data_IF_421955225228
#
_entry.id   IF_421955225228
#
_cell.length_a   1.000
_cell.length_b   1.000
_cell.length_c   1.000
_cell.angle_alpha   90.00
_cell.angle_beta   90.00
_cell.angle_gamma   90.00
#
_symmetry.space_group_name_H-M   'P 1'
#
loop_
_entity.id
_entity.type
_entity.pdbx_description
1 polymer ?
#
# COMPACT_ATOMS: atom_id res chain seq x y z
N UNK A 1 -6.82 -29.37 -31.64
CA UNK A 1 -7.47 -27.96 -32.02
C UNK A 1 -8.95 -26.85 -30.91
N UNK A 2 -8.57 -25.89 -30.41
CA UNK A 2 -9.83 -25.13 -29.67
C UNK A 2 -10.43 -24.32 -30.50
N UNK A 3 -11.35 -24.43 -30.38
CA UNK A 3 -12.90 -24.19 -31.23
C UNK A 3 -12.57 -22.56 -31.29
N UNK A 4 -12.68 -22.05 -33.01
CA UNK A 4 -12.39 -20.58 -33.41
C UNK A 4 -13.10 -19.73 -32.21
N UNK A 5 -14.33 -20.01 -31.62
CA UNK A 5 -15.22 -19.51 -31.21
C UNK A 5 -14.82 -19.44 -29.25
N UNK A 6 -13.85 -20.21 -28.95
CA UNK A 6 -13.66 -20.11 -27.72
C UNK A 6 -12.42 -19.40 -27.71
N UNK A 7 -11.50 -19.50 -28.58
CA UNK A 7 -10.43 -18.72 -28.95
C UNK A 7 -10.60 -17.06 -28.79
N UNK A 8 -11.96 -16.84 -29.65
CA UNK A 8 -12.23 -15.63 -29.69
C UNK A 8 -12.93 -14.94 -28.09
N UNK A 9 -13.91 -15.46 -27.41
CA UNK A 9 -14.64 -15.39 -26.23
C UNK A 9 -13.20 -15.30 -25.22
N UNK A 10 -11.98 -15.82 -25.32
CA UNK A 10 -10.63 -15.79 -24.66
C UNK A 10 -10.12 -14.34 -25.14
N UNK A 11 -9.79 -14.21 -26.45
CA UNK A 11 -8.96 -13.16 -26.13
C UNK A 11 -10.23 -11.91 -25.86
N UNK A 12 -11.61 -11.55 -26.17
CA UNK A 12 -11.93 -10.92 -25.65
C UNK A 12 -12.38 -10.64 -23.74
N UNK A 13 -12.60 -11.90 -22.97
CA UNK A 13 -12.05 -12.15 -21.47
C UNK A 13 -10.50 -10.79 -21.41
N UNK A 14 -9.34 -11.39 -22.35
CA UNK A 14 -8.03 -10.88 -22.00
C UNK A 14 -8.10 -9.13 -22.00
N UNK A 15 -8.81 -8.89 -23.27
CA UNK A 15 -9.07 -7.55 -23.49
C UNK A 15 -9.97 -6.53 -22.53
N UNK A 16 -11.08 -7.06 -22.32
CA UNK A 16 -11.78 -6.62 -21.00
C UNK A 16 -10.86 -6.50 -19.65
N UNK A 17 -10.09 -7.41 -19.62
CA UNK A 17 -8.95 -7.23 -18.01
C UNK A 17 -8.13 -6.54 -18.48
N UNK A 18 -7.81 -6.55 -19.41
CA UNK A 18 -6.73 -5.22 -19.61
C UNK A 18 -7.28 -3.93 -19.69
N UNK A 19 -8.25 -3.91 -20.19
CA UNK A 19 -8.66 -2.22 -20.19
C UNK A 19 -9.12 -1.85 -18.75
N UNK A 20 -9.52 -2.78 -18.28
CA UNK A 20 -10.23 -3.21 -16.78
C UNK A 20 -9.07 -2.20 -15.79
N UNK A 21 -7.56 -3.08 -15.92
CA UNK A 21 -6.40 -2.56 -15.31
C UNK A 21 -5.93 -1.66 -15.82
N UNK A 22 -6.03 -1.26 -17.06
CA UNK A 22 -5.60 0.07 -17.98
C UNK A 22 -6.43 1.14 -16.78
N UNK A 23 -7.40 1.14 -16.40
CA UNK A 23 -8.38 1.99 -16.01
C UNK A 23 -8.40 2.53 -14.66
N UNK A 24 -7.92 1.19 -13.93
CA UNK A 24 -8.07 1.19 -12.59
C UNK A 24 -6.76 2.10 -11.74
N UNK A 25 -7.36 2.63 -11.25
CA UNK A 25 -5.70 3.23 -10.59
C UNK A 25 -4.84 2.11 -9.69
N UNK A 26 -5.76 1.46 -9.21
CA UNK A 26 -5.11 0.42 -7.62
C UNK A 26 -5.60 -0.74 -8.15
N UNK A 27 -4.96 -2.08 -7.91
CA UNK A 27 -5.27 -3.57 -7.41
C UNK A 27 -4.00 -4.26 -7.31
N UNK A 28 -4.82 -5.44 -6.41
CA UNK A 28 -4.02 -6.48 -5.48
C UNK A 28 -4.80 -7.62 -5.63
N UNK A 29 -3.60 -8.65 -6.11
CA UNK A 29 -3.26 -9.93 -6.50
C UNK A 29 -3.20 -10.76 -5.27
N UNK A 30 -4.70 -11.73 -5.05
CA UNK A 30 -4.66 -12.22 -3.77
C UNK A 30 -5.01 -13.84 -3.91
N UNK A 31 -4.63 -14.81 -3.46
CA UNK A 31 -4.56 -16.24 -2.93
C UNK A 31 -5.85 -16.42 -1.97
N UNK A 32 -7.07 -17.05 -2.85
CA UNK A 32 -8.62 -17.82 -2.15
C UNK A 32 -8.45 -18.29 -2.15
N UNK A 33 -7.04 -19.83 -1.76
CA UNK A 33 -7.15 -21.38 -1.79
C UNK A 33 -7.79 -21.54 -0.22
N UNK A 34 -8.51 -22.26 0.01
CA UNK A 34 -9.39 -22.60 1.62
C UNK A 34 -9.88 -22.32 2.40
N UNK A 35 -10.80 -20.64 1.63
CA UNK A 35 -12.00 -20.41 2.24
C UNK A 35 -13.08 -21.31 1.78
N UNK A 36 -13.94 -20.81 2.85
CA UNK A 36 -15.52 -21.18 2.98
C UNK A 36 -16.15 -20.01 1.80
N UNK A 37 -17.09 -20.46 1.40
CA UNK A 37 -18.16 -20.44 0.62
C UNK A 37 -19.16 -19.12 1.03
N UNK A 38 -19.41 -18.89 2.76
CA UNK A 38 -19.84 -18.02 3.28
C UNK A 38 -18.80 -16.59 3.44
N UNK A 39 -17.58 -16.49 3.65
CA UNK A 39 -16.64 -15.98 3.63
C UNK A 39 -15.93 -14.78 2.54
N UNK A 40 -16.40 -16.17 1.21
CA UNK A 40 -16.12 -15.28 0.22
C UNK A 40 -17.16 -14.44 -0.48
N UNK A 41 -18.81 -15.17 0.31
CA UNK A 41 -19.58 -14.43 -0.16
C UNK A 41 -19.63 -12.97 0.98
N UNK A 42 -19.06 -13.31 2.01
CA UNK A 42 -19.01 -11.58 2.67
C UNK A 42 -18.07 -10.74 1.71
N UNK A 43 -16.62 -11.59 1.85
CA UNK A 43 -15.93 -10.65 1.08
C UNK A 43 -16.12 -9.87 -0.11
N UNK A 44 -17.08 -10.89 -0.72
CA UNK A 44 -17.26 -10.02 -2.01
C UNK A 44 -18.51 -8.51 -1.78
N UNK A 45 -19.20 -8.88 -0.93
CA UNK A 45 -19.99 -7.88 -0.51
C UNK A 45 -19.68 -6.65 0.15
N UNK A 46 -18.31 -6.91 1.14
CA UNK A 46 -17.66 -5.63 1.13
C UNK A 46 -16.78 -5.16 0.85
N UNK A 47 -16.13 -5.64 -0.66
CA UNK A 47 -15.79 -5.16 -1.18
C UNK A 47 -16.94 -4.40 -2.28
N UNK A 48 -17.77 -4.88 -2.97
CA UNK A 48 -18.78 -4.22 -3.55
C UNK A 48 -19.30 -2.46 -3.18
N UNK A 49 -19.58 -2.51 -1.75
CA UNK A 49 -19.70 -1.56 -1.11
C UNK A 49 -18.91 -0.27 -1.20
N UNK A 50 -17.47 -1.36 -0.91
CA UNK A 50 -16.23 0.16 -1.29
C UNK A 50 -16.38 0.22 -3.02
N UNK A 51 -17.25 -0.07 -3.98
CA UNK A 51 -16.41 -0.29 -5.13
C UNK A 51 -15.65 -0.66 -5.32
N UNK A 52 -15.13 -1.92 -5.14
CA UNK A 52 -13.91 -2.26 -5.41
C UNK A 52 -14.42 -3.74 -6.38
N UNK A 53 -13.77 -4.12 -7.55
CA UNK A 53 -13.91 -5.14 -8.43
C UNK A 53 -13.31 -6.33 -8.10
N UNK A 54 -13.82 -7.28 -7.63
CA UNK A 54 -13.13 -8.67 -7.27
C UNK A 54 -13.39 -9.40 -8.43
N UNK A 55 -12.68 -10.54 -8.77
CA UNK A 55 -12.54 -11.59 -10.24
C UNK A 55 -11.99 -12.11 -9.94
N UNK A 56 -12.28 -14.02 -9.65
CA UNK A 56 -11.19 -14.97 -9.99
C UNK A 56 -10.81 -14.95 -11.42
N UNK A 57 -9.49 -15.12 -11.64
CA UNK A 57 -9.05 -15.31 -13.06
C UNK A 57 -8.21 -16.44 -13.79
N UNK A 58 -7.86 -17.31 -14.63
CA UNK A 58 -6.91 -17.91 -14.34
C UNK A 58 -5.52 -17.23 -14.69
N UNK A 59 -4.42 -17.87 -14.41
CA UNK A 59 -3.33 -17.21 -14.10
C UNK A 59 -2.47 -16.80 -15.56
N UNK A 60 -2.67 -17.97 -16.79
CA UNK A 60 -2.20 -17.69 -17.93
C UNK A 60 -2.85 -16.36 -18.28
N UNK A 61 -4.46 -16.27 -18.47
CA UNK A 61 -5.16 -14.83 -19.30
C UNK A 61 -4.93 -13.78 -18.32
N UNK A 62 -4.66 -14.08 -16.85
CA UNK A 62 -4.33 -12.72 -16.08
C UNK A 62 -2.81 -12.07 -16.86
N UNK A 63 -2.12 -13.16 -16.64
CA UNK A 63 -0.59 -12.95 -17.22
C UNK A 63 -0.41 -12.42 -18.43
N UNK A 64 -0.90 -12.95 -19.64
CA UNK A 64 -1.63 -12.37 -20.93
C UNK A 64 -2.29 -10.17 -20.99
N UNK A 65 -2.84 -10.68 -20.37
CA UNK A 65 -3.36 -9.10 -19.66
C UNK A 65 -2.68 -7.86 -19.41
N UNK A 66 -1.40 -8.77 -18.08
CA UNK A 66 -0.88 -8.05 -17.89
C UNK A 66 0.21 -7.66 -18.24
N UNK A 67 0.63 -8.38 -19.22
CA UNK A 67 1.80 -8.05 -20.46
C UNK A 67 0.76 -7.07 -21.41
N UNK A 68 -0.28 -7.02 -21.97
CA UNK A 68 -0.73 -6.18 -22.53
C UNK A 68 -1.22 -4.57 -21.86
N UNK A 69 -1.04 -4.36 -20.75
CA UNK A 69 -1.70 -3.38 -19.66
C UNK A 69 -0.16 -2.61 -19.57
N UNK A 70 1.13 -3.15 -19.53
CA UNK A 70 2.50 -2.43 -19.61
C UNK A 70 3.00 -3.03 -17.44
N UNK A 71 2.51 -4.15 -17.21
CA UNK A 71 2.95 -4.55 -15.97
C UNK A 71 3.91 -5.72 -16.12
N UNK A 72 5.02 -5.22 -16.32
CA UNK A 72 5.82 -6.62 -16.01
C UNK A 72 6.39 -6.83 -14.40
N UNK A 73 6.98 -8.21 -14.40
CA UNK A 73 6.92 -8.96 -13.17
C UNK A 73 5.99 -9.32 -12.47
N UNK A 74 4.70 -9.05 -12.69
CA UNK A 74 3.04 -9.70 -12.38
C UNK A 74 3.66 -10.96 -12.29
N UNK A 75 4.36 -11.46 -13.49
CA UNK A 75 4.27 -13.08 -13.98
C UNK A 75 4.74 -13.94 -12.81
N UNK A 76 6.06 -13.19 -12.44
CA UNK A 76 6.53 -14.59 -11.15
C UNK A 76 5.47 -14.80 -10.35
N UNK A 77 4.65 -14.04 -9.73
CA UNK A 77 3.55 -14.22 -8.70
C UNK A 77 2.24 -14.80 -8.51
N UNK A 78 1.96 -15.36 -10.18
CA UNK A 78 0.82 -16.07 -10.88
C UNK A 78 1.13 -17.05 -10.36
N UNK A 79 0.96 -17.76 -9.62
CA UNK A 79 0.94 -19.68 -9.48
C UNK A 79 -0.46 -19.47 -8.15
N UNK A 80 -0.68 -20.56 -8.14
CA UNK A 80 -1.17 -21.18 -7.71
C UNK A 80 -3.23 -20.34 -7.70
N UNK A 81 -3.88 -20.21 -6.68
CA UNK A 81 -5.59 -19.78 -7.14
C UNK A 81 -5.05 -18.11 -7.16
N UNK A 82 -5.88 -17.82 -7.58
CA UNK A 82 -5.40 -16.24 -8.15
C UNK A 82 -7.06 -15.42 -8.31
N UNK A 83 -7.23 -14.69 -7.65
CA UNK A 83 -7.90 -13.25 -7.54
C UNK A 83 -7.54 -11.97 -8.08
N UNK A 84 -7.79 -11.36 -8.82
CA UNK A 84 -7.76 -9.98 -8.55
C UNK A 84 -8.97 -9.11 -8.22
N UNK A 85 -8.56 -7.79 -7.29
CA UNK A 85 -9.30 -7.03 -7.01
C UNK A 85 -8.62 -5.05 -7.27
N UNK A 86 -9.77 -5.09 -8.35
CA UNK A 86 -9.17 -3.57 -8.82
C UNK A 86 -10.36 -2.74 -8.53
N UNK A 87 -9.69 -0.98 -8.00
CA UNK A 87 -10.35 -0.17 -7.64
C UNK A 87 -9.96 0.89 -8.63
N UNK A 88 -11.00 2.14 -8.80
CA UNK A 88 -10.94 2.84 -9.90
C UNK A 88 -10.70 4.14 -9.20
N UNK A 89 -11.34 4.54 -8.32
CA UNK A 89 -11.42 5.87 -7.16
C UNK A 89 -10.30 5.92 -6.16
N UNK A 90 -10.12 4.38 -5.27
CA UNK A 90 -9.32 4.34 -4.10
C UNK A 90 -8.21 3.64 -3.83
N UNK A 91 -7.06 4.32 -4.06
CA UNK A 91 -5.84 3.26 -4.09
C UNK A 91 -5.94 2.41 -2.90
N UNK A 92 -6.58 2.82 -1.53
CA UNK A 92 -6.39 2.17 -0.42
C UNK A 92 -7.38 1.08 0.27
N UNK A 93 -8.59 1.23 -0.78
CA UNK A 93 -9.49 0.81 0.08
C UNK A 93 -9.60 -0.83 -0.43
N UNK A 94 -8.74 -1.62 -1.28
CA UNK A 94 -8.70 -2.99 -2.00
C UNK A 94 -7.95 -3.18 -0.93
N UNK A 95 -6.61 -2.87 -1.05
CA UNK A 95 -5.59 -3.17 0.20
C UNK A 95 -6.14 -3.46 1.65
N UNK A 96 -6.76 -2.36 2.18
CA UNK A 96 -7.20 -2.27 3.60
C UNK A 96 -8.03 -3.39 3.86
N UNK A 97 -9.49 -3.34 3.22
CA UNK A 97 -10.22 -4.91 2.91
C UNK A 97 -9.52 -6.18 2.84
N UNK A 98 -9.19 -6.44 1.83
CA UNK A 98 -8.22 -7.95 1.50
C UNK A 98 -6.86 -7.79 3.04
N UNK A 99 -6.45 -7.17 3.41
CA UNK A 99 -5.81 -6.76 4.44
C UNK A 99 -6.13 -7.61 5.72
N UNK A 100 -7.59 -6.81 6.22
CA UNK A 100 -8.47 -6.91 7.14
C UNK A 100 -9.22 -8.50 7.35
N UNK A 101 -9.29 -8.85 5.84
CA UNK A 101 -9.67 -10.04 5.75
C UNK A 101 -8.29 -11.02 5.77
N UNK A 102 -7.42 -11.31 5.39
CA UNK A 102 -6.50 -11.54 5.94
C UNK A 102 -6.59 -12.12 6.99
N UNK A 103 -5.99 -10.96 7.49
CA UNK A 103 -5.99 -11.07 9.34
C UNK A 103 -6.81 -12.15 10.08
N UNK A 104 -8.00 -12.10 9.57
CA UNK A 104 -8.61 -13.37 9.90
C UNK A 104 -8.83 -14.81 9.89
N UNK A 105 -8.19 -14.51 8.72
CA UNK A 105 -8.27 -16.00 7.76
C UNK A 105 -7.12 -16.69 7.45
N UNK A 106 -6.37 -17.25 8.47
CA UNK A 106 -4.52 -18.36 7.70
C UNK A 106 -4.26 -18.36 6.22
N UNK A 107 -6.32 -18.89 5.80
CA UNK A 107 -5.74 -19.13 4.08
C UNK A 107 -6.01 -18.34 3.21
N UNK A 108 -6.14 -17.51 3.75
CA UNK A 108 -6.06 -16.25 2.62
C UNK A 108 -5.10 -15.74 2.64
N UNK A 109 -4.17 -15.26 1.17
CA UNK A 109 -2.70 -14.74 1.03
C UNK A 109 -2.96 -13.35 0.16
N UNK A 110 -2.40 -12.23 0.60
CA UNK A 110 -2.01 -11.16 -0.60
C UNK A 110 -0.91 -11.54 -1.31
N UNK A 111 -0.53 -11.66 -2.84
CA UNK A 111 0.48 -12.38 -4.00
C UNK A 111 1.05 -10.86 -3.36
N UNK A 112 0.76 -9.86 -3.77
CA UNK A 112 1.08 -8.83 -4.84
C UNK A 112 0.03 -7.47 -5.41
N UNK A 113 0.64 -6.34 -5.79
CA UNK A 113 0.01 -5.44 -6.40
C UNK A 113 0.52 -4.57 -6.84
N UNK A 114 -0.42 -3.59 -8.05
CA UNK A 114 -0.32 -2.76 -8.79
C UNK A 114 -0.88 -1.60 -8.45
N UNK A 115 0.11 -0.64 -8.83
CA UNK A 115 -0.54 1.45 -8.88
C UNK A 115 0.13 1.67 -9.31
N UNK A 116 -1.00 2.46 -10.22
CA UNK A 116 -0.80 3.59 -11.31
C UNK A 116 0.32 2.96 -12.97
N UNK A 117 0.00 1.42 -12.59
CA UNK A 117 0.67 0.68 -13.99
C UNK A 117 1.99 0.12 -13.42
N UNK A 118 2.87 0.46 -12.03
CA UNK A 118 3.39 0.21 -11.39
C UNK A 118 3.41 -1.13 -10.22
N UNK A 119 4.16 -2.60 -10.51
CA UNK A 119 3.72 -3.41 -9.30
C UNK A 119 4.60 -3.38 -8.27
N UNK A 120 3.82 -3.57 -7.35
CA UNK A 120 4.82 -3.44 -5.87
C UNK A 120 4.33 -4.42 -5.10
N UNK A 121 5.74 -4.51 -4.00
CA UNK A 121 5.82 -5.64 -3.38
C UNK A 121 4.73 -6.23 -2.39
N UNK A 122 5.08 -7.42 -1.82
CA UNK A 122 3.97 -7.55 -0.75
C UNK A 122 4.22 -6.46 0.30
N UNK A 123 5.42 -6.36 1.06
CA UNK A 123 5.40 -5.35 2.09
C UNK A 123 4.64 -4.07 2.08
N UNK A 124 5.13 -3.06 0.70
CA UNK A 124 4.44 -2.12 0.35
C UNK A 124 2.77 -2.03 0.37
N UNK A 125 1.88 -3.45 -0.32
CA UNK A 125 1.01 -3.79 -0.11
C UNK A 125 0.57 -3.57 1.50
N UNK A 126 0.47 -4.01 2.22
CA UNK A 126 0.64 -3.95 4.01
C UNK A 126 0.72 -2.61 4.20
N UNK A 127 2.06 -2.01 3.62
CA UNK A 127 2.08 -0.43 4.36
C UNK A 127 0.71 0.23 3.70
N UNK A 128 0.53 -0.16 2.62
CA UNK A 128 -0.79 0.83 2.14
C UNK A 128 -2.18 0.24 2.91
N UNK A 129 -2.11 -0.63 3.06
CA UNK A 129 -3.15 -1.62 4.01
C UNK A 129 -3.33 -0.45 5.13
N UNK A 130 -2.35 -0.32 5.90
CA UNK A 130 -2.92 0.67 7.33
C UNK A 130 -3.08 2.22 6.93
N UNK A 131 -2.81 2.62 5.42
CA UNK A 131 -2.98 4.04 5.20
C UNK A 131 -4.96 4.36 5.73
N UNK A 132 -5.10 5.30 6.66
CA UNK A 132 -6.93 5.69 6.45
C UNK A 132 -7.24 5.89 5.09
N UNK A 133 -9.00 5.97 5.00
CA UNK A 133 -9.24 6.72 3.51
C UNK A 133 -9.06 7.77 3.12
N UNK A 134 -9.50 7.68 1.97
CA UNK A 134 -8.48 9.42 1.68
C UNK A 134 -9.17 10.67 2.18
N UNK A 135 -10.19 10.60 2.68
CA UNK A 135 -11.21 11.03 3.59
C UNK A 135 -10.73 11.45 4.70
N UNK A 136 -10.22 10.41 5.56
CA UNK A 136 -9.88 10.94 6.79
C UNK A 136 -8.54 11.01 6.80
N UNK A 137 -7.53 10.58 5.86
CA UNK A 137 -6.21 11.69 5.71
C UNK A 137 -6.66 12.88 5.31
N UNK A 138 -7.50 13.63 4.81
CA UNK A 138 -7.80 14.73 4.39
C UNK A 138 -8.04 15.97 5.71
N UNK A 139 -8.99 14.55 6.26
CA UNK A 139 -9.08 15.35 8.06
C UNK A 139 -8.03 15.03 9.13
N UNK A 140 -7.14 14.60 8.47
CA UNK A 140 -5.78 14.24 9.27
C UNK A 140 -5.15 15.46 9.34
N UNK A 141 -4.78 15.79 7.99
CA UNK A 141 -4.38 16.95 7.26
C UNK A 141 -4.59 18.46 7.87
N UNK A 142 -6.12 18.58 7.67
CA UNK A 142 -7.29 19.48 8.35
C UNK A 142 -6.81 19.56 9.62
N UNK A 143 -6.74 18.52 10.53
CA UNK A 143 -6.77 18.57 11.66
C UNK A 143 -5.63 19.24 12.50
N UNK A 144 -3.91 19.18 11.49
CA UNK A 144 -2.68 19.15 11.93
C UNK A 144 -2.25 20.73 11.58
N UNK A 145 -3.12 21.33 11.03
CA UNK A 145 -3.17 23.17 10.90
C UNK A 145 -3.73 23.43 12.11
N UNK A 146 -5.16 22.58 12.40
CA UNK A 146 -5.50 23.31 13.58
C UNK A 146 -4.99 23.52 14.95
N UNK A 147 -4.54 22.40 14.94
CA UNK A 147 -3.65 21.84 16.04
C UNK A 147 -2.77 22.38 16.57
N UNK A 148 -1.98 23.49 16.21
CA UNK A 148 -1.30 24.53 17.20
C UNK A 148 -2.31 25.51 17.26
N UNK A 149 -3.18 25.81 16.78
CA UNK A 149 -4.08 27.21 17.60
C UNK A 149 -4.88 26.50 18.55
N UNK A 150 -6.00 25.27 18.40
CA UNK A 150 -6.36 24.97 19.52
C UNK A 150 -5.72 24.44 20.50
N UNK A 151 -3.91 23.87 20.54
CA UNK A 151 -3.20 23.98 21.47
C UNK A 151 -2.94 25.22 22.70
N UNK A 152 -3.17 26.06 21.90
CA UNK A 152 -2.68 27.57 22.81
C UNK A 152 -3.88 28.01 23.19
N UNK A 153 -5.43 27.47 22.39
CA UNK A 153 -7.16 27.59 23.03
C UNK A 153 -6.86 27.02 24.57
N UNK A 154 -6.04 26.22 24.47
CA UNK A 154 -6.42 24.38 25.47
C UNK A 154 -5.82 24.92 26.69
N UNK A 155 -4.35 25.83 26.15
CA UNK A 155 -3.41 25.97 27.42
C UNK A 155 -4.08 27.33 28.27
N UNK A 156 -4.57 28.33 27.13
CA UNK A 156 -5.35 30.05 28.07
C UNK A 156 -6.44 28.98 28.90
N UNK A 157 -7.36 28.17 28.15
CA UNK A 157 -8.20 27.51 29.27
C UNK A 157 -7.64 27.04 30.64
N UNK A 158 -6.91 25.97 30.32
CA UNK A 158 -6.09 25.64 31.29
C UNK A 158 -5.86 26.47 32.85
N UNK A 159 -5.08 27.83 32.28
CA UNK A 159 -4.45 28.51 32.76
C UNK A 159 -5.87 29.03 33.75
N UNK A 160 -7.04 29.81 33.38
CA UNK A 160 -8.07 30.14 33.23
C UNK A 160 -8.61 29.04 34.68
N UNK A 161 -8.83 28.08 34.66
CA UNK A 161 -9.07 26.92 35.40
C UNK A 161 -8.47 26.68 36.68
N UNK A 162 -7.25 26.68 36.52
CA UNK A 162 -6.02 26.89 37.30
C UNK A 162 -5.78 28.50 38.55
N UNK A 163 -6.79 29.44 38.17
CA UNK A 163 -7.10 30.89 38.95
C UNK A 163 -6.12 31.84 39.07
N UNK A 164 -5.56 31.69 37.26
CA UNK A 164 -5.00 33.50 36.81
C UNK A 164 -3.54 33.57 37.14
N UNK A 165 -2.77 33.90 36.28
CA UNK A 165 -1.64 34.53 36.14
C UNK A 165 -0.68 33.80 36.92
N UNK A 166 0.20 32.80 36.17
CA UNK A 166 1.47 32.86 36.42
C UNK A 166 2.27 33.07 34.92
N UNK A 167 2.83 34.04 34.74
CA UNK A 167 3.63 34.49 33.48
C UNK A 167 4.53 33.31 32.92
N UNK A 168 3.98 32.68 32.30
CA UNK A 168 4.75 31.57 31.45
C UNK A 168 5.48 32.64 30.49
N UNK A 169 6.82 32.85 30.65
CA UNK A 169 7.38 33.94 30.24
C UNK A 169 9.19 33.42 30.47
N UNK A 170 9.06 32.29 31.01
CA UNK A 170 10.31 31.71 32.01
C UNK A 170 10.75 30.50 31.07
N UNK A 171 10.56 29.35 30.32
CA UNK A 171 10.11 28.08 29.79
C UNK A 171 10.27 28.15 28.56
N UNK A 172 10.30 29.01 27.91
CA UNK A 172 10.83 29.22 26.05
C UNK A 172 12.30 29.43 26.41
N UNK A 173 13.50 29.02 26.92
CA UNK A 173 14.92 29.03 26.88
C UNK A 173 15.54 27.96 27.80
N UNK A 174 14.52 27.07 27.40
CA UNK A 174 15.70 25.14 27.52
C UNK A 174 15.27 24.65 26.50
N UNK A 175 15.46 24.53 25.42
CA UNK A 175 15.57 23.67 24.36
C UNK A 175 16.91 23.57 24.42
N UNK A 176 17.43 22.39 24.56
CA UNK A 176 19.20 22.15 24.78
C UNK A 176 19.18 21.90 22.79
N UNK A 177 20.06 22.83 22.68
CA UNK A 177 20.87 22.69 21.01
C UNK A 177 21.68 21.53 21.80
N UNK A 178 21.63 20.77 21.12
CA UNK A 178 22.61 19.58 21.39
C UNK A 178 22.22 18.93 20.17
N UNK A 179 22.16 19.23 18.70
CA UNK A 179 22.69 18.47 17.46
C UNK A 179 23.60 19.85 16.77
N UNK A 180 24.73 19.92 16.90
CA UNK A 180 25.88 20.33 16.22
C UNK A 180 27.76 20.00 16.68
N UNK A 181 27.61 18.98 16.48
CA UNK A 181 28.92 18.42 16.65
C UNK A 181 29.42 17.22 15.34
N UNK A 182 29.45 17.18 14.64
CA UNK A 182 30.26 16.49 13.53
C UNK A 182 31.86 16.61 13.31
N UNK A 183 32.16 15.52 13.43
CA UNK A 183 33.50 15.77 13.48
C UNK A 183 33.99 15.07 12.07
N UNK A 184 34.53 16.61 11.24
CA UNK A 184 35.21 15.70 9.98
C UNK A 184 36.85 15.93 10.87
N UNK A 185 37.10 14.56 10.16
CA UNK A 185 38.68 14.61 9.84
C UNK A 185 39.31 13.13 10.47
N UNK A 186 39.56 12.40 9.42
CA UNK A 186 40.86 12.10 9.14
C UNK A 186 40.89 10.88 7.78
N UNK A 187 41.40 11.28 6.86
CA UNK A 187 42.16 10.52 5.74
C UNK A 187 43.70 10.83 6.31
N UNK A 188 44.34 10.24 6.20
CA UNK A 188 45.26 9.65 5.28
C UNK A 188 46.04 8.31 4.86
N UNK A 189 45.33 7.79 3.02
CA UNK A 189 46.55 7.46 2.01
C UNK A 189 47.95 6.75 2.69
N UNK A 190 47.57 5.59 2.05
CA UNK A 190 49.25 4.99 1.33
C UNK A 190 49.48 3.56 1.91
N UNK A 191 49.55 2.23 1.80
CA UNK A 191 50.29 1.70 0.79
C UNK A 191 49.95 0.16 0.19
N UNK A 192 49.48 -0.15 -0.39
CA UNK A 192 50.30 -0.82 -1.41
C UNK A 192 51.49 -1.51 -1.14
N UNK A 193 52.00 -2.41 -1.00
CA UNK A 193 52.20 -3.25 -2.62
C UNK A 193 52.58 -4.93 -2.47
N UNK A 194 52.23 -5.19 -3.33
CA UNK A 194 53.03 -6.33 -3.89
C UNK A 194 53.32 -7.99 -3.46
N UNK A 195 52.94 -8.76 -3.99
CA UNK A 195 53.68 -10.08 -4.32
C UNK A 195 53.46 -11.10 -3.20
N UNK A 196 53.57 -12.27 -3.04
CA UNK A 196 53.74 -13.37 -4.47
C UNK A 196 53.53 -14.44 -4.49
N UNK A 197 53.68 -15.01 -5.38
CA UNK A 197 53.56 -16.66 -5.65
C UNK A 197 53.25 -17.77 -5.42
N UNK A 198 51.90 -18.81 -5.61
CA UNK A 198 52.89 -20.13 -5.75
C UNK A 198 52.20 -21.28 -4.88
N UNK A 199 51.41 -21.95 -4.89
CA UNK A 199 51.72 -23.21 -5.12
C UNK A 199 50.13 -24.39 -5.83
#
# INVERSE_FOLDING_TARGET
MPSTAVLEMKKQQVAALSDRIKNSCAGVVVDYKGITVSDDTQLRHELREAGVHYTVVKNTLLGRAAEAAGLEGLESVLEGTTAIATCDDDYVASARILQKFADGHDNFAIKSGYLDGKVIALDEVIALSKLPSREAMLAQIASLVVEPIACIARAVAALEEKGGATPVAAEAEEAPAEAEEAPAEAAPAEEAPAEETAE
#
